data_IF_186738398984
#
_entry.id   IF_186738398984
#
_cell.length_a   1.000
_cell.length_b   1.000
_cell.length_c   1.000
_cell.angle_alpha   90.00
_cell.angle_beta   90.00
_cell.angle_gamma   90.00
#
_symmetry.space_group_name_H-M   'P 1'
#
loop_
_entity.id
_entity.type
_entity.pdbx_description
1 polymer ?
#
# COMPACT_ATOMS: atom_id res chain seq x y z
N UNK A 1 15.32 7.02 -9.81
CA UNK A 1 16.00 7.50 -8.64
C UNK A 1 14.95 8.57 -8.51
N UNK A 2 14.25 8.64 -7.66
CA UNK A 2 13.12 10.09 -7.20
C UNK A 2 14.05 10.91 -6.53
N UNK A 3 13.25 12.21 -7.05
CA UNK A 3 14.23 13.76 -6.66
C UNK A 3 12.41 14.48 -6.02
N UNK A 4 12.33 14.36 -4.81
CA UNK A 4 11.24 14.87 -3.27
C UNK A 4 11.85 16.60 -3.27
N UNK A 5 10.96 17.74 -4.29
CA UNK A 5 11.49 18.73 -3.51
C UNK A 5 10.22 18.94 -2.44
N UNK A 6 11.54 18.68 -1.39
CA UNK A 6 10.67 19.98 -0.10
C UNK A 6 12.00 20.30 0.93
N UNK A 7 11.44 20.61 2.49
CA UNK A 7 12.55 21.32 3.20
C UNK A 7 13.22 20.10 4.21
N UNK A 8 14.51 20.03 3.67
CA UNK A 8 15.28 19.20 4.38
C UNK A 8 14.87 18.45 5.96
N UNK A 9 14.58 19.96 7.15
CA UNK A 9 14.45 19.56 8.04
C UNK A 9 12.59 19.18 8.48
N UNK A 10 11.88 19.56 7.27
CA UNK A 10 10.37 18.57 7.47
C UNK A 10 10.74 17.37 7.24
N UNK A 11 11.85 16.83 6.22
CA UNK A 11 11.42 15.62 6.01
C UNK A 11 12.28 14.77 6.24
N UNK A 12 13.44 15.08 7.52
CA UNK A 12 14.13 14.53 8.60
C UNK A 12 12.70 14.40 9.80
N UNK A 13 11.93 15.12 9.82
CA UNK A 13 11.51 14.65 10.89
C UNK A 13 10.09 13.87 10.73
N UNK A 14 9.86 14.21 9.67
CA UNK A 14 9.17 12.45 8.81
C UNK A 14 9.51 11.43 9.48
N UNK A 15 10.62 11.32 8.74
CA UNK A 15 11.85 10.05 8.86
C UNK A 15 11.79 9.61 10.35
N UNK A 16 11.78 10.87 10.69
CA UNK A 16 12.27 10.10 12.43
C UNK A 16 11.02 10.18 13.12
N UNK A 17 9.72 10.25 12.91
CA UNK A 17 8.11 10.26 13.41
C UNK A 17 7.62 8.75 12.71
N UNK A 18 8.55 8.05 11.48
CA UNK A 18 8.37 7.11 10.83
C UNK A 18 9.36 6.04 11.52
N UNK A 19 9.94 6.50 12.33
CA UNK A 19 10.95 5.37 12.45
C UNK A 19 12.11 5.41 12.52
N UNK A 20 12.43 6.08 11.23
CA UNK A 20 13.92 5.25 10.15
C UNK A 20 14.84 6.54 10.56
N UNK A 21 15.83 5.62 11.17
CA UNK A 21 17.04 6.73 11.97
C UNK A 21 17.79 7.69 10.44
N UNK A 22 18.18 8.99 10.87
CA UNK A 22 18.63 9.92 9.86
C UNK A 22 20.55 9.99 10.92
N UNK A 23 21.35 10.23 9.80
CA UNK A 23 22.78 10.24 10.27
C UNK A 23 23.02 11.18 9.50
N UNK A 24 24.30 11.86 9.67
CA UNK A 24 24.91 13.33 9.15
C UNK A 24 25.04 12.92 7.75
N UNK A 25 25.32 14.31 7.00
CA UNK A 25 25.33 14.08 5.79
C UNK A 25 27.13 13.31 5.40
N UNK A 26 27.59 12.57 4.16
CA UNK A 26 28.36 12.69 4.00
C UNK A 26 29.61 13.89 3.79
N UNK A 27 29.09 14.97 3.40
CA UNK A 27 29.87 16.09 2.87
C UNK A 27 29.08 17.60 3.12
N UNK A 28 29.92 18.31 2.63
CA UNK A 28 28.94 19.59 3.38
C UNK A 28 28.02 20.08 2.77
N UNK A 29 27.78 19.41 1.68
CA UNK A 29 26.36 19.81 0.26
C UNK A 29 25.50 18.98 0.95
N UNK A 30 25.71 17.38 1.65
CA UNK A 30 24.60 16.57 2.44
C UNK A 30 24.04 17.09 3.52
N UNK A 31 22.78 17.45 3.55
CA UNK A 31 22.00 17.89 4.84
C UNK A 31 21.56 16.69 6.19
N UNK A 32 21.34 15.75 5.25
CA UNK A 32 21.63 14.00 6.20
C UNK A 32 21.28 12.95 5.61
N UNK A 33 21.38 11.74 5.97
CA UNK A 33 21.22 10.34 5.03
C UNK A 33 20.20 9.75 6.00
N UNK A 34 19.85 9.00 5.44
CA UNK A 34 18.86 7.86 6.00
C UNK A 34 18.56 6.71 5.19
N UNK A 35 18.40 5.08 5.54
CA UNK A 35 18.31 4.27 5.14
C UNK A 35 16.97 3.26 5.38
N UNK A 36 16.35 2.30 4.35
CA UNK A 36 15.55 1.96 4.42
C UNK A 36 15.47 0.97 3.41
N UNK A 37 15.09 -0.71 3.57
CA UNK A 37 14.98 -1.22 2.67
C UNK A 37 16.05 -1.68 1.40
N UNK A 38 16.85 -1.22 1.58
CA UNK A 38 18.04 -1.05 1.15
C UNK A 38 18.20 0.08 -0.11
N UNK A 39 17.21 0.85 0.52
CA UNK A 39 17.68 2.34 -0.64
C UNK A 39 17.79 3.34 0.39
N UNK A 40 18.80 4.61 0.06
CA UNK A 40 19.19 5.83 0.75
C UNK A 40 18.28 7.22 0.43
N UNK A 41 17.90 8.17 1.09
CA UNK A 41 17.45 8.79 1.04
C UNK A 41 18.70 9.84 1.60
N UNK A 42 19.13 10.93 0.65
CA UNK A 42 20.12 12.07 0.73
C UNK A 42 19.35 13.20 0.61
N UNK A 43 19.80 14.30 1.78
CA UNK A 43 18.84 15.57 1.65
C UNK A 43 20.14 16.60 0.77
N UNK A 44 19.65 17.26 0.09
CA UNK A 44 20.50 19.04 0.20
C UNK A 44 19.34 19.79 0.43
N UNK A 45 20.03 21.36 0.00
CA UNK A 45 18.84 22.71 -0.12
C UNK A 45 17.65 22.54 -0.94
N UNK A 46 16.92 22.51 -0.45
CA UNK A 46 15.65 22.21 -1.16
C UNK A 46 15.17 21.06 -1.55
N UNK A 47 15.92 20.00 -1.64
CA UNK A 47 15.25 18.42 -2.10
C UNK A 47 16.11 17.27 -0.92
N UNK A 48 15.39 16.09 -1.75
CA UNK A 48 15.86 14.83 -1.04
C UNK A 48 15.71 14.00 -2.02
N UNK A 49 16.88 13.44 -2.44
CA UNK A 49 17.31 12.36 -3.53
C UNK A 49 17.21 10.79 -2.85
N UNK A 50 16.22 10.15 -3.39
CA UNK A 50 16.14 8.45 -3.13
C UNK A 50 16.97 7.89 -3.83
N UNK A 51 17.44 6.73 -3.49
CA UNK A 51 18.34 5.70 -4.53
C UNK A 51 18.52 4.43 -4.26
N UNK A 52 18.39 3.25 -4.44
CA UNK A 52 19.01 2.28 -4.26
C UNK A 52 17.65 0.66 -4.75
N UNK A 53 17.79 -0.24 -3.73
CA UNK A 53 16.59 -1.12 -4.09
C UNK A 53 15.55 -1.13 -4.46
N UNK A 54 14.47 -0.71 -2.82
CA UNK A 54 13.63 -0.67 -2.83
C UNK A 54 12.92 1.32 -2.20
N UNK A 55 12.77 1.97 -2.91
CA UNK A 55 12.77 3.37 -2.37
C UNK A 55 11.70 3.78 -1.52
N UNK A 56 10.37 2.72 -2.07
CA UNK A 56 8.95 3.17 -1.88
C UNK A 56 8.88 3.68 -0.10
N UNK A 57 9.18 2.99 0.76
CA UNK A 57 9.50 3.67 2.22
C UNK A 57 9.89 5.16 2.19
N UNK A 58 11.08 5.25 1.68
CA UNK A 58 11.51 6.33 2.20
C UNK A 58 10.63 7.36 0.73
N UNK A 59 10.12 6.98 0.42
CA UNK A 59 9.87 7.66 -0.94
C UNK A 59 7.82 8.65 -0.06
N UNK A 60 7.74 7.19 0.15
CA UNK A 60 6.22 7.57 1.25
C UNK A 60 6.55 7.99 2.14
N UNK A 61 7.41 8.61 3.01
CA UNK A 61 7.48 9.25 4.10
C UNK A 61 8.35 10.47 3.59
N UNK A 62 8.50 10.87 2.90
CA UNK A 62 9.09 12.12 2.38
C UNK A 62 8.19 12.85 1.97
N UNK A 63 6.94 12.01 1.20
CA UNK A 63 6.00 13.31 0.29
C UNK A 63 5.18 14.06 1.30
N UNK A 64 4.91 15.26 0.92
CA UNK A 64 4.01 16.44 1.55
C UNK A 64 3.17 15.82 2.31
N UNK A 65 2.67 15.94 3.12
CA UNK A 65 1.41 15.97 3.47
C UNK A 65 1.64 14.52 4.52
N UNK A 66 0.76 14.09 4.95
CA UNK A 66 0.96 12.60 5.44
C UNK A 66 0.47 11.47 4.28
N UNK A 67 0.91 10.97 3.57
CA UNK A 67 1.03 10.64 2.18
C UNK A 67 -0.51 10.06 1.61
N UNK A 68 -1.07 10.47 0.89
CA UNK A 68 -1.90 10.08 0.64
C UNK A 68 -1.27 8.67 -0.30
N UNK A 69 -2.29 7.52 -0.09
CA UNK A 69 -1.72 5.88 -1.10
C UNK A 69 -3.04 5.77 -2.15
N UNK A 70 -2.51 5.26 -3.25
CA UNK A 70 -3.75 4.99 -4.57
C UNK A 70 -3.45 3.44 -3.81
N UNK A 71 -4.14 2.69 -4.18
CA UNK A 71 -4.17 1.41 -3.39
C UNK A 71 -5.22 0.52 -4.46
N UNK A 72 -4.70 -0.54 -5.16
CA UNK A 72 -5.26 -1.62 -5.78
C UNK A 72 -4.56 -2.82 -5.27
N UNK A 73 -6.11 -3.69 -5.46
CA UNK A 73 -6.19 -4.94 -4.80
C UNK A 73 -6.98 -5.81 -5.73
N UNK A 74 -6.34 -7.26 -5.94
CA UNK A 74 -7.00 -8.23 -6.53
C UNK A 74 -6.90 -9.32 -5.29
N UNK A 75 -8.09 -10.26 -5.63
CA UNK A 75 -8.38 -11.70 -5.22
C UNK A 75 -8.78 -12.78 -5.93
N UNK A 76 -7.62 -13.86 -6.04
CA UNK A 76 -7.93 -14.99 -7.20
C UNK A 76 -8.19 -16.00 -5.90
N UNK A 77 -9.08 -17.15 -6.81
CA UNK A 77 -8.99 -18.43 -6.25
C UNK A 77 -9.52 -18.69 -7.45
N UNK A 78 -8.45 -20.29 -7.53
CA UNK A 78 -8.50 -21.30 -8.56
C UNK A 78 -9.63 -22.52 -7.75
N UNK A 79 -10.73 -22.81 -7.82
CA UNK A 79 -12.18 -23.21 -6.88
C UNK A 79 -13.00 -22.46 -6.30
N UNK A 80 -13.99 -22.51 -5.45
CA UNK A 80 -14.52 -21.83 -4.91
C UNK A 80 -15.30 -22.69 -3.74
N UNK A 81 -14.76 -23.11 -2.69
CA UNK A 81 -13.59 -22.82 -2.48
C UNK A 81 -12.57 -23.65 -3.24
N UNK A 82 -11.32 -23.05 -3.49
CA UNK A 82 -10.01 -23.59 -3.80
C UNK A 82 -8.83 -22.72 -3.24
N UNK A 83 -7.55 -23.13 -3.97
CA UNK A 83 -6.05 -22.78 -3.98
C UNK A 83 -6.48 -21.31 -4.09
N UNK A 84 -5.49 -20.37 -3.16
CA UNK A 84 -6.30 -18.51 -3.65
C UNK A 84 -5.26 -17.79 -2.93
N UNK A 85 -4.48 -16.97 -3.80
CA UNK A 85 -3.99 -16.11 -3.51
C UNK A 85 -4.53 -14.24 -3.93
N UNK A 86 -3.53 -13.23 -3.34
CA UNK A 86 -4.06 -12.17 -3.79
C UNK A 86 -2.72 -11.08 -4.16
N UNK A 87 -3.27 -9.99 -5.12
CA UNK A 87 -2.25 -9.01 -5.69
C UNK A 87 -2.07 -7.69 -4.72
N UNK A 88 -1.53 -7.25 -5.03
CA UNK A 88 -1.79 -5.73 -4.44
C UNK A 88 -1.00 -4.59 -5.06
N UNK A 89 -1.18 -3.72 -5.17
CA UNK A 89 -0.30 -2.17 -5.50
C UNK A 89 -0.36 -0.78 -5.17
N UNK A 90 0.49 -0.65 -3.79
CA UNK A 90 0.60 0.84 -3.28
C UNK A 90 1.23 1.97 -4.20
N UNK A 91 0.63 3.31 -4.25
CA UNK A 91 1.17 3.91 -5.38
C UNK A 91 0.97 5.37 -4.17
N UNK A 92 2.19 6.12 -4.45
CA UNK A 92 1.82 7.65 -3.78
C UNK A 92 0.97 8.00 -4.83
N UNK A 93 0.80 9.21 -3.90
CA UNK A 93 -0.38 10.38 -4.37
C UNK A 93 -0.51 11.12 -5.88
N UNK A 94 1.39 10.99 -5.95
CA UNK A 94 1.96 11.04 -7.57
C UNK A 94 2.22 10.14 -8.69
N UNK A 95 1.51 9.26 -7.97
CA UNK A 95 1.51 7.95 -8.90
C UNK A 95 2.86 6.89 -8.92
N UNK A 96 4.33 7.30 -8.06
CA UNK A 96 4.93 6.87 -7.51
C UNK A 96 4.75 5.31 -7.00
N UNK A 97 5.44 4.08 -7.23
CA UNK A 97 5.42 2.48 -6.91
C UNK A 97 6.18 2.63 -5.52
N UNK A 98 5.39 2.45 -4.49
CA UNK A 98 5.82 2.14 -3.20
C UNK A 98 6.31 0.83 -2.86
N UNK A 99 4.98 0.00 -3.44
CA UNK A 99 5.14 -1.54 -3.55
C UNK A 99 4.24 -2.24 -3.72
N UNK A 100 4.26 -3.56 -4.35
CA UNK A 100 3.59 -4.30 -4.83
C UNK A 100 3.85 -5.55 -5.20
N UNK A 101 3.05 -6.48 -5.29
CA UNK A 101 3.25 -7.69 -4.90
C UNK A 101 1.59 -8.65 -4.55
N UNK A 102 2.71 -10.40 -4.95
CA UNK A 102 1.35 -11.52 -4.85
C UNK A 102 1.73 -12.54 -3.99
N UNK A 103 0.70 -13.16 -3.51
CA UNK A 103 1.26 -14.10 -2.38
C UNK A 103 0.37 -15.18 -2.34
N UNK A 104 0.10 -16.28 -1.66
CA UNK A 104 -0.63 -17.60 -2.08
C UNK A 104 -0.94 -17.54 -0.30
N UNK A 105 -2.43 -17.34 -0.11
CA UNK A 105 -3.01 -17.42 0.86
C UNK A 105 -3.49 -18.84 1.48
N UNK A 106 -3.49 -20.15 1.05
CA UNK A 106 -3.99 -21.26 1.46
C UNK A 106 -5.40 -21.57 0.42
N UNK A 107 -6.52 -22.14 0.63
CA UNK A 107 -7.75 -22.13 0.58
C UNK A 107 -8.76 -21.79 0.85
N UNK A 108 -9.76 -20.81 -0.17
CA UNK A 108 -10.33 -19.95 0.61
C UNK A 108 -11.59 -19.96 -0.77
N UNK A 109 -12.51 -19.36 -1.11
CA UNK A 109 -13.51 -18.85 -1.54
C UNK A 109 -13.12 -17.33 -2.34
N UNK A 110 -13.40 -16.75 -3.65
CA UNK A 110 -12.84 -15.69 -4.15
C UNK A 110 -13.00 -14.75 -3.56
N UNK A 111 -14.63 -14.46 -2.90
CA UNK A 111 -15.11 -12.99 -2.13
C UNK A 111 -13.61 -13.19 -0.67
N UNK A 112 -13.69 -14.48 -0.34
CA UNK A 112 -12.50 -14.49 1.09
C UNK A 112 -11.35 -13.82 0.33
N UNK A 113 -10.54 -14.14 -0.33
CA UNK A 113 -9.64 -13.76 -1.13
C UNK A 113 -9.67 -11.81 -1.60
N UNK A 114 -11.04 -11.92 -1.79
CA UNK A 114 -10.88 -10.62 -2.25
C UNK A 114 -10.54 -8.95 -1.30
N UNK A 115 -11.21 -10.21 0.12
CA UNK A 115 -11.03 -9.17 1.09
C UNK A 115 -10.03 -9.37 1.85
N UNK A 116 -9.08 -10.83 2.23
CA UNK A 116 -7.73 -10.80 2.45
C UNK A 116 -6.80 -9.39 1.43
N UNK A 117 -7.09 -9.77 0.30
CA UNK A 117 -6.05 -8.34 -0.51
C UNK A 117 -6.43 -7.13 0.25
N UNK A 118 -7.70 -6.40 0.18
CA UNK A 118 -8.04 -5.75 1.31
C UNK A 118 -7.45 -5.70 2.20
N UNK A 119 -7.52 -6.08 3.15
CA UNK A 119 -6.86 -6.18 4.49
C UNK A 119 -5.62 -6.05 4.50
N UNK A 120 -4.65 -7.44 3.68
CA UNK A 120 -3.44 -6.90 3.63
C UNK A 120 -2.57 -5.49 2.95
N UNK A 121 -3.21 -5.26 1.68
CA UNK A 121 -3.07 -4.15 1.47
C UNK A 121 -3.01 -3.02 2.49
N UNK A 122 -3.80 -2.88 3.35
CA UNK A 122 -4.36 -1.79 4.05
C UNK A 122 -2.80 -1.75 5.73
N UNK A 123 -3.19 -3.15 5.86
CA UNK A 123 -2.02 -3.50 6.96
C UNK A 123 -0.79 -2.69 6.17
N UNK A 124 -0.23 -3.09 5.22
CA UNK A 124 0.86 -2.59 4.44
C UNK A 124 0.73 -1.21 4.42
N UNK A 125 0.17 -0.50 4.02
CA UNK A 125 -0.49 1.36 3.96
C UNK A 125 -0.09 1.76 4.98
N UNK A 126 -0.60 1.02 6.30
CA UNK A 126 -0.78 1.59 7.99
C UNK A 126 1.06 1.47 8.21
N UNK A 127 1.57 0.30 7.66
CA UNK A 127 3.05 0.48 7.96
C UNK A 127 4.10 1.10 7.29
N UNK A 128 3.61 1.76 6.10
CA UNK A 128 4.11 2.53 5.02
C UNK A 128 4.25 4.21 5.51
N UNK A 129 2.78 4.64 6.96
CA UNK A 129 2.95 5.93 7.38
C UNK A 129 1.83 6.45 6.44
N UNK A 130 1.31 6.19 5.63
CA UNK A 130 0.42 6.93 5.17
C UNK A 130 -0.94 7.37 6.16
N UNK A 131 -1.37 8.56 5.91
CA UNK A 131 -2.36 9.02 6.72
C UNK A 131 -3.76 8.90 5.93
N UNK A 132 -3.83 9.16 4.36
CA UNK A 132 -5.15 8.69 3.60
C UNK A 132 -4.95 7.89 2.66
N UNK A 133 -5.78 6.39 2.28
CA UNK A 133 -6.15 6.15 1.07
C UNK A 133 -7.30 6.19 0.16
N UNK A 134 -7.03 5.85 -1.02
CA UNK A 134 -7.69 5.70 -2.05
C UNK A 134 -7.73 4.42 -2.93
N UNK A 135 -8.71 3.31 -2.03
CA UNK A 135 -9.00 1.58 -2.44
C UNK A 135 -9.54 2.08 -4.27
N UNK A 136 -9.06 1.05 -4.58
CA UNK A 136 -9.38 0.79 -6.18
C UNK A 136 -9.84 -0.94 -5.76
N UNK A 137 -10.86 -1.63 -6.35
CA UNK A 137 -10.75 -3.18 -6.74
C UNK A 137 -12.19 -3.13 -7.41
N UNK A 138 -11.57 -4.48 -8.56
CA UNK A 138 -12.71 -5.01 -9.46
C UNK A 138 -13.82 -5.65 -8.52
N UNK A 139 -13.78 -5.97 -7.17
CA UNK A 139 -14.73 -6.79 -6.51
C UNK A 139 -15.83 -5.70 -5.84
N UNK A 140 -17.18 -5.48 -7.03
CA UNK A 140 -18.39 -4.85 -6.70
C UNK A 140 -18.88 -5.12 -5.54
N UNK A 141 -18.99 -6.61 -4.92
CA UNK A 141 -19.26 -7.25 -3.73
C UNK A 141 -18.15 -6.31 -2.58
N UNK A 142 -17.52 -6.59 -2.30
CA UNK A 142 -16.54 -6.11 -1.24
C UNK A 142 -16.89 -4.56 -1.14
N UNK A 143 -16.26 -4.04 -2.13
CA UNK A 143 -16.62 -2.68 -2.36
C UNK A 143 -17.86 -2.04 -1.49
N UNK A 144 -19.09 -2.66 -2.31
CA UNK A 144 -20.72 -2.55 -1.59
C UNK A 144 -21.03 -2.78 -0.30
N UNK A 145 -20.21 -4.06 0.22
CA UNK A 145 -20.33 -4.68 1.37
C UNK A 145 -19.44 -3.93 2.44
N UNK A 146 -18.41 -3.38 2.40
CA UNK A 146 -17.88 -2.11 3.00
C UNK A 146 -18.41 -1.10 3.24
N UNK A 147 -18.94 -0.29 2.32
CA UNK A 147 -19.24 1.09 2.34
C UNK A 147 -20.75 0.91 3.39
N UNK A 148 -21.01 -0.10 3.37
CA UNK A 148 -21.94 -0.26 4.08
C UNK A 148 -23.45 -0.57 3.02
N UNK A 149 -23.79 -0.10 1.66
CA UNK A 149 -24.70 -0.77 0.82
C UNK A 149 -25.62 -2.04 0.43
N UNK A 150 -24.47 -3.02 0.63
CA UNK A 150 -24.75 -3.81 1.00
C UNK A 150 -24.52 -4.82 2.23
N UNK A 151 -25.68 -5.92 2.66
CA UNK A 151 -25.41 -6.99 3.65
C UNK A 151 -24.59 -8.32 3.21
N UNK A 152 -23.94 -9.10 4.18
CA UNK A 152 -23.90 -10.01 3.65
C UNK A 152 -24.82 -11.23 5.50
N UNK A 153 -24.68 -12.67 4.51
CA UNK A 153 -25.56 -13.61 5.74
C UNK A 153 -24.00 -14.92 6.02
N UNK A 154 -22.90 -14.58 5.49
CA UNK A 154 -21.82 -15.12 5.85
C UNK A 154 -21.12 -15.00 6.84
N UNK A 155 -20.84 -15.08 8.01
CA UNK A 155 -20.64 -14.65 9.18
C UNK A 155 -18.58 -14.87 8.96
N UNK A 156 -18.01 -15.17 7.84
CA UNK A 156 -16.50 -15.01 7.68
C UNK A 156 -16.48 -13.46 6.87
N UNK A 157 -17.65 -13.67 5.71
CA UNK A 157 -17.20 -12.51 4.96
C UNK A 157 -17.61 -10.78 5.99
N UNK A 158 -18.09 -11.38 7.42
CA UNK A 158 -18.92 -10.44 8.23
C UNK A 158 -17.58 -9.83 9.17
N UNK A 159 -17.05 -11.12 9.30
CA UNK A 159 -16.03 -10.87 10.17
C UNK A 159 -14.63 -10.07 9.14
N UNK A 160 -14.30 -10.24 7.82
CA UNK A 160 -13.63 -9.43 6.95
C UNK A 160 -14.13 -8.06 7.14
N UNK A 161 -15.39 -7.53 6.71
CA UNK A 161 -15.50 -6.63 6.35
C UNK A 161 -15.43 -6.17 8.00
N UNK A 162 -15.45 -6.53 9.28
CA UNK A 162 -15.72 -5.34 10.14
C UNK A 162 -13.73 -5.37 10.59
N UNK A 163 -13.11 -6.25 10.38
CA UNK A 163 -11.43 -6.17 9.84
C UNK A 163 -11.01 -4.76 8.92
N UNK A 164 -11.95 -4.85 7.84
CA UNK A 164 -10.83 -3.88 6.98
C UNK A 164 -11.85 -2.76 7.45
N UNK A 165 -12.90 -2.52 7.95
CA UNK A 165 -13.66 -0.71 8.38
C UNK A 165 -12.44 -0.91 10.33
N UNK A 166 -12.08 -1.69 10.49
CA UNK A 166 -11.29 -1.33 11.58
C UNK A 166 -9.74 -0.74 11.09
N UNK A 167 -9.10 -1.04 10.22
CA UNK A 167 -8.19 -0.59 9.04
C UNK A 167 -8.17 0.76 9.06
N UNK A 168 -9.67 0.97 8.21
CA UNK A 168 -9.84 2.33 8.18
C UNK A 168 -9.50 2.87 8.70
N UNK A 169 -10.18 2.99 9.69
CA UNK A 169 -10.45 4.20 11.08
C UNK A 169 -8.54 4.46 11.32
N UNK A 170 -7.33 3.81 10.96
CA UNK A 170 -6.33 4.43 10.87
C UNK A 170 -6.16 5.27 10.26
N UNK A 171 -6.68 5.62 8.89
CA UNK A 171 -6.37 6.95 8.15
C UNK A 171 -7.06 7.82 8.56
N UNK A 172 -6.31 8.80 8.52
CA UNK A 172 -7.39 10.32 8.57
C UNK A 172 -8.63 10.25 7.80
N UNK A 173 -8.35 10.06 6.36
CA UNK A 173 -8.96 10.28 5.32
C UNK A 173 -9.02 8.35 4.38
N UNK A 174 -10.29 8.25 3.95
CA UNK A 174 -10.38 6.72 3.17
C UNK A 174 -11.74 7.10 1.95
N UNK A 175 -11.30 6.54 0.98
CA UNK A 175 -12.03 6.04 -0.03
C UNK A 175 -11.97 4.57 -0.43
N UNK A 176 -13.05 4.02 -1.07
CA UNK A 176 -12.79 2.64 -1.66
C UNK A 176 -13.39 2.93 -3.01
N UNK A 177 -13.12 2.56 -3.88
CA UNK A 177 -14.12 2.61 -5.36
C UNK A 177 -14.41 1.54 -5.93
N UNK A 178 -15.26 0.67 -6.69
CA UNK A 178 -15.46 0.13 -7.95
C UNK A 178 -14.49 0.56 -8.91
N UNK A 179 -13.38 -0.27 -9.61
CA UNK A 179 -13.08 -0.09 -11.14
C UNK A 179 -13.09 -1.11 -11.69
N UNK A 180 -13.17 -1.21 -13.33
CA UNK A 180 -13.21 -1.80 -14.25
C UNK A 180 -11.70 -2.81 -14.54
N UNK A 181 -11.96 -4.14 -14.37
CA UNK A 181 -10.92 -4.80 -14.19
C UNK A 181 -9.31 -4.67 -14.79
N UNK A 182 -9.64 -3.65 -16.25
CA UNK A 182 -8.90 -3.25 -17.11
C UNK A 182 -8.08 -1.82 -16.35
N UNK A 183 -8.63 -1.19 -15.49
CA UNK A 183 -7.97 -0.56 -14.62
C UNK A 183 -7.12 -1.47 -13.19
N UNK A 184 -8.15 -2.45 -13.19
CA UNK A 184 -6.87 -3.75 -11.53
C UNK A 184 -5.91 -4.47 -12.52
N UNK A 185 -5.49 -4.61 -13.69
CA UNK A 185 -5.17 -5.45 -14.48
C UNK A 185 -3.60 -5.77 -13.65
N UNK A 186 -3.05 -4.87 -12.92
CA UNK A 186 -1.70 -5.18 -12.79
C UNK A 186 -1.91 -5.89 -10.78
N UNK A 187 -3.09 -5.68 -10.40
CA UNK A 187 -3.26 -6.24 -8.92
C UNK A 187 -3.39 -7.87 -9.38
N UNK A 188 -4.71 -8.00 -10.62
CA UNK A 188 -5.20 -9.29 -10.94
C UNK A 188 -4.02 -9.82 -11.34
N UNK A 189 -2.87 -9.71 -12.11
CA UNK A 189 -1.60 -9.91 -12.72
C UNK A 189 -0.84 -10.60 -11.26
N UNK A 190 -0.56 -10.17 -10.96
CA UNK A 190 0.26 -10.19 -9.40
C UNK A 190 -0.39 -11.33 -8.73
N UNK A 191 -1.87 -11.51 -8.38
CA UNK A 191 -2.73 -12.71 -7.52
C UNK A 191 -2.37 -13.70 -8.17
N UNK A 192 -2.10 -13.83 -9.87
CA UNK A 192 -2.80 -14.82 -10.57
C UNK A 192 -0.83 -15.23 -10.75
N UNK A 193 0.24 -15.05 -11.08
CA UNK A 193 1.50 -15.00 -10.61
C UNK A 193 1.94 -15.74 -9.63
N UNK A 194 1.33 -14.82 -8.50
CA UNK A 194 1.63 -16.07 -7.09
C UNK A 194 1.38 -17.48 -7.41
N UNK A 195 0.44 -18.33 -8.10
CA UNK A 195 0.30 -19.36 -8.23
C UNK A 195 1.28 -19.91 -9.25
N UNK A 196 1.71 -19.38 -9.96
CA UNK A 196 3.45 -20.18 -10.52
C UNK A 196 4.24 -20.10 -9.99
N UNK A 197 4.83 -19.11 -8.75
CA UNK A 197 6.05 -18.95 -8.21
C UNK A 197 6.31 -20.11 -6.60
N UNK A 198 5.77 -21.38 -6.90
CA UNK A 198 5.34 -22.65 -6.10
C UNK A 198 5.15 -23.83 -6.23
#
# INVERSE_FOLDING_TARGET
MPVIECDPSAARERLEAAGIAVESGNTDHECWRAESGGATAVAYDGKVVVQGADPGKLTAVLAEEGGRAHVYVDGASRGNPGPAAIGWVILTGDGGIVTEGGKRIGSTTNNCAEYEALIHALEIAADYGFDSVEVRSDSELAVRQVRGEWDTNDPDLRERRVRVRELFREFEDWSIEHVPREINERADSLANEAFEDG
#
